data_IF_145744213333
#
_entry.id   IF_145744213333
#
_cell.length_a   1.000
_cell.length_b   1.000
_cell.length_c   1.000
_cell.angle_alpha   90.00
_cell.angle_beta   90.00
_cell.angle_gamma   90.00
#
_symmetry.space_group_name_H-M   'P 1'
#
loop_
_entity.id
_entity.type
_entity.pdbx_description
1 polymer ?
#
# COMPACT_ATOMS: atom_id res chain seq x y z
N UNK A 1 14.83 -4.32 8.15
CA UNK A 1 13.58 -5.46 7.81
C UNK A 1 13.57 -6.00 7.01
N UNK A 2 13.18 -7.35 6.66
CA UNK A 2 12.95 -7.96 5.93
C UNK A 2 11.41 -7.85 4.88
N UNK A 3 11.52 -6.99 4.00
CA UNK A 3 10.14 -7.03 2.88
C UNK A 3 9.33 -8.54 2.24
N UNK A 4 8.90 -8.90 2.63
CA UNK A 4 8.45 -10.45 1.65
C UNK A 4 7.05 -9.78 1.54
N UNK A 5 6.79 -10.16 -0.43
CA UNK A 5 5.79 -10.28 -1.03
C UNK A 5 4.90 -11.29 -1.28
N UNK A 6 3.93 -11.44 -1.45
CA UNK A 6 2.65 -13.00 -1.65
C UNK A 6 2.21 -12.48 -1.97
N UNK A 7 1.26 -13.66 -2.52
CA UNK A 7 -0.67 -13.17 -2.87
C UNK A 7 -1.12 -14.33 -2.31
N UNK A 8 -2.49 -14.27 -2.47
CA UNK A 8 -3.59 -15.18 -1.86
C UNK A 8 -3.85 -16.59 -3.13
N UNK A 9 -3.08 -16.41 -3.87
CA UNK A 9 -3.59 -17.35 -5.24
C UNK A 9 -2.26 -18.26 -5.20
N UNK A 10 -0.63 -17.87 -4.84
CA UNK A 10 0.20 -18.71 -4.88
C UNK A 10 0.57 -18.87 -3.95
N UNK A 11 1.68 -19.72 -3.45
CA UNK A 11 2.32 -20.06 -2.33
C UNK A 11 4.09 -19.35 -2.73
N UNK A 12 3.98 -19.00 -3.67
CA UNK A 12 5.59 -18.50 -3.81
C UNK A 12 5.84 -17.13 -2.95
N UNK A 13 6.81 -16.87 -1.71
CA UNK A 13 6.81 -15.71 -1.38
C UNK A 13 8.69 -15.41 -1.14
N UNK A 14 8.86 -14.52 -2.12
CA UNK A 14 9.84 -13.69 -2.17
C UNK A 14 10.33 -12.54 -1.37
N UNK A 15 11.21 -12.76 -0.46
CA UNK A 15 11.66 -12.05 1.00
C UNK A 15 13.14 -11.08 0.16
N UNK A 16 13.17 -9.81 0.68
CA UNK A 16 14.39 -8.68 0.85
C UNK A 16 14.47 -8.33 1.23
N UNK A 17 15.69 -7.98 1.92
CA UNK A 17 16.71 -7.19 3.14
C UNK A 17 16.27 -5.74 2.65
N UNK A 18 15.58 -4.96 3.73
CA UNK A 18 14.69 -3.22 3.25
C UNK A 18 15.01 -2.72 4.30
N UNK A 19 15.65 -1.74 3.93
CA UNK A 19 16.30 -0.50 5.28
C UNK A 19 15.75 0.44 5.47
N UNK A 20 14.81 1.24 5.99
CA UNK A 20 13.75 1.92 6.87
C UNK A 20 14.77 3.38 7.28
N UNK A 21 14.32 4.45 6.71
CA UNK A 21 14.36 5.25 7.49
C UNK A 21 13.31 6.38 7.18
N UNK A 22 13.61 7.83 8.38
CA UNK A 22 12.50 9.44 7.92
C UNK A 22 13.78 10.28 7.20
N UNK A 23 12.89 10.94 6.33
CA UNK A 23 13.42 11.93 5.94
C UNK A 23 13.71 13.03 6.87
N UNK A 24 14.26 13.98 6.23
CA UNK A 24 14.18 15.07 6.86
C UNK A 24 12.77 15.52 6.87
N UNK A 25 11.93 15.66 5.90
CA UNK A 25 10.86 16.09 5.64
C UNK A 25 9.29 15.34 6.37
N UNK A 26 9.84 14.11 6.93
CA UNK A 26 9.04 13.40 7.85
C UNK A 26 8.25 12.25 7.28
N UNK A 27 8.98 12.00 5.82
CA UNK A 27 8.60 10.67 5.30
C UNK A 27 9.62 9.67 5.30
N UNK A 28 8.62 8.44 4.99
CA UNK A 28 9.00 7.34 5.34
C UNK A 28 10.00 6.51 4.10
N UNK A 29 11.30 6.42 4.27
CA UNK A 29 12.11 6.23 3.21
C UNK A 29 12.63 4.54 3.16
N UNK A 30 11.74 4.06 2.44
CA UNK A 30 12.14 2.48 2.43
C UNK A 30 13.10 2.39 1.21
N UNK A 31 14.28 1.24 1.07
CA UNK A 31 15.29 0.94 0.35
C UNK A 31 15.53 -0.17 0.06
N UNK A 32 15.32 -1.02 -1.09
CA UNK A 32 15.18 -2.15 -1.58
C UNK A 32 16.70 -2.45 -2.37
N UNK A 33 17.61 -2.77 -2.21
CA UNK A 33 18.89 -2.86 -2.76
C UNK A 33 19.31 -1.32 -3.19
N UNK A 34 19.09 -0.64 -4.63
CA UNK A 34 19.45 0.62 -5.69
C UNK A 34 18.10 1.47 -5.44
N UNK A 35 17.18 0.60 -5.08
CA UNK A 35 15.84 1.30 -5.37
C UNK A 35 15.09 1.80 -3.92
N UNK A 36 14.49 3.37 -4.19
CA UNK A 36 13.80 3.73 -3.07
C UNK A 36 12.41 4.28 -3.14
N UNK A 37 12.04 4.10 -2.25
CA UNK A 37 10.69 4.68 -2.28
C UNK A 37 10.21 5.38 -1.13
N UNK A 38 9.61 6.68 -1.22
CA UNK A 38 9.23 7.31 -0.07
C UNK A 38 7.53 7.02 0.09
N UNK A 39 7.66 7.09 1.51
CA UNK A 39 6.49 6.54 1.93
C UNK A 39 5.75 7.91 2.84
N UNK A 40 4.32 7.97 2.76
CA UNK A 40 3.38 8.68 3.48
C UNK A 40 2.44 7.18 4.42
N UNK A 41 1.86 7.40 5.85
CA UNK A 41 1.51 6.98 6.47
C UNK A 41 0.22 8.01 6.92
N UNK A 42 -1.01 7.64 6.72
CA UNK A 42 -2.08 8.32 7.58
C UNK A 42 -2.90 7.15 8.12
N UNK A 43 -3.23 7.30 9.48
CA UNK A 43 -3.84 6.13 10.21
C UNK A 43 -5.28 6.35 9.79
N UNK A 44 -6.18 5.28 9.71
CA UNK A 44 -7.32 5.04 9.90
C UNK A 44 -7.91 4.54 11.75
N UNK A 45 -7.39 3.87 11.94
CA UNK A 45 -7.31 3.24 13.44
C UNK A 45 -5.98 3.11 14.16
N UNK A 46 -6.36 2.11 15.10
CA UNK A 46 -4.87 2.13 15.70
C UNK A 46 -3.62 1.19 15.01
N UNK A 47 -4.33 0.28 14.38
CA UNK A 47 -3.48 -0.59 13.56
C UNK A 47 -3.78 -0.66 12.14
N UNK A 48 -4.83 0.10 11.75
CA UNK A 48 -4.92 0.39 10.11
C UNK A 48 -4.15 1.58 9.78
N UNK A 49 -4.20 1.62 8.57
CA UNK A 49 -3.47 2.79 7.61
C UNK A 49 -3.39 2.66 6.31
N UNK A 50 -3.84 4.22 5.79
CA UNK A 50 -3.97 4.21 4.27
C UNK A 50 -2.30 4.81 4.07
N UNK A 51 -1.72 3.93 2.93
CA UNK A 51 -0.17 4.55 2.82
C UNK A 51 -0.37 4.84 1.34
N UNK A 52 0.37 5.40 1.16
CA UNK A 52 0.98 6.86 -0.35
C UNK A 52 2.33 6.17 -0.91
N UNK A 53 2.71 5.65 -1.52
CA UNK A 53 3.95 5.17 -1.92
C UNK A 53 4.30 6.65 -3.02
N UNK A 54 5.82 6.78 -3.32
CA UNK A 54 5.75 7.94 -4.34
C UNK A 54 6.64 7.15 -5.04
N UNK A 55 6.57 6.30 -6.40
CA UNK A 55 7.29 5.82 -7.36
C UNK A 55 7.65 7.26 -8.47
N UNK A 56 8.95 7.87 -8.05
CA UNK A 56 9.34 9.29 -8.25
C UNK A 56 10.14 9.11 -9.85
N UNK A 57 10.39 7.95 -10.15
CA UNK A 57 11.34 7.27 -11.19
C UNK A 57 10.60 7.43 -12.38
N UNK A 58 9.45 7.51 -12.35
CA UNK A 58 8.93 7.69 -14.28
C UNK A 58 8.36 9.10 -14.34
N UNK A 59 8.26 9.27 -15.53
CA UNK A 59 7.68 10.32 -16.21
C UNK A 59 6.22 10.13 -16.47
N UNK A 60 5.56 9.79 -15.65
CA UNK A 60 4.14 9.34 -16.16
C UNK A 60 3.54 9.66 -15.21
N UNK A 61 2.17 9.50 -16.10
CA UNK A 61 1.10 10.05 -14.88
C UNK A 61 0.52 9.48 -13.75
N UNK A 62 1.18 8.40 -13.43
CA UNK A 62 0.82 7.42 -12.16
C UNK A 62 1.56 7.29 -11.37
N UNK A 63 2.56 8.66 -10.69
CA UNK A 63 3.22 9.51 -10.07
C UNK A 63 3.09 8.39 -8.44
N UNK A 64 1.91 7.84 -7.89
CA UNK A 64 1.76 7.28 -6.98
C UNK A 64 0.71 5.81 -7.03
N UNK A 65 1.23 5.37 -5.90
CA UNK A 65 0.34 3.63 -5.55
C UNK A 65 -0.08 4.12 -3.96
N UNK A 66 -1.33 3.02 -3.82
CA UNK A 66 -2.13 3.73 -2.79
C UNK A 66 -2.13 1.76 -2.17
N UNK A 67 -1.73 1.85 -1.00
CA UNK A 67 -1.96 0.95 -0.37
C UNK A 67 -3.11 0.57 1.01
N UNK A 68 -3.38 -0.11 1.94
CA UNK A 68 -3.89 -0.51 2.92
C UNK A 68 -2.75 -0.98 3.84
N UNK A 69 -2.58 -0.48 4.92
CA UNK A 69 -1.32 -1.00 5.66
C UNK A 69 -2.02 -1.44 7.16
N UNK A 70 -1.87 -2.67 7.40
CA UNK A 70 -2.05 -3.51 8.75
C UNK A 70 -0.66 -3.53 9.78
N UNK A 71 -0.77 -3.11 10.83
CA UNK A 71 0.23 -3.21 11.83
C UNK A 71 -0.36 -4.91 12.65
N UNK A 72 1.05 -5.92 12.99
CA UNK A 72 0.16 -6.60 13.36
C UNK A 72 1.32 -7.20 14.62
N UNK A 73 1.47 -6.79 15.65
CA UNK A 73 2.58 -7.02 16.41
C UNK A 73 3.46 -6.09 16.08
N UNK A 74 5.25 -6.40 15.79
CA UNK A 74 5.67 -5.82 15.21
C UNK A 74 6.18 -5.99 13.41
N UNK A 75 4.68 -6.35 12.93
CA UNK A 75 4.83 -6.75 11.50
C UNK A 75 4.08 -5.55 10.81
N UNK A 76 4.11 -5.08 9.73
CA UNK A 76 3.21 -4.19 8.91
C UNK A 76 3.33 -5.06 7.30
N UNK A 77 1.73 -5.15 7.20
CA UNK A 77 1.29 -5.90 5.80
C UNK A 77 0.59 -4.60 5.16
N UNK A 78 1.37 -4.43 4.27
CA UNK A 78 0.55 -4.06 2.65
C UNK A 78 -0.20 -4.81 2.19
N UNK A 79 -1.14 -4.21 1.67
CA UNK A 79 -2.05 -4.76 0.42
C UNK A 79 -2.03 -2.95 -0.55
N UNK A 80 -2.33 -3.79 -1.67
CA UNK A 80 -2.39 -2.58 -2.90
C UNK A 80 -3.77 -2.40 -3.03
N UNK A 81 -4.03 -1.23 -3.29
CA UNK A 81 -5.88 -0.80 -3.05
C UNK A 81 -5.80 -0.88 -4.99
N UNK A 82 -6.77 -1.80 -5.25
CA UNK A 82 -6.95 -2.21 -6.86
C UNK A 82 -8.65 -1.92 -6.57
N UNK A 83 -8.99 -1.22 -7.83
CA UNK A 83 -9.86 -0.63 -8.25
C UNK A 83 -10.83 -1.89 -8.33
N UNK A 84 -10.91 -2.88 -9.20
CA UNK A 84 -11.56 -4.20 -9.40
C UNK A 84 -11.95 -5.00 -8.03
N UNK A 85 -11.02 -4.59 -7.03
CA UNK A 85 -11.29 -5.47 -5.71
C UNK A 85 -12.38 -4.43 -4.92
N UNK A 86 -12.12 -3.28 -4.88
CA UNK A 86 -13.39 -2.01 -4.15
C UNK A 86 -14.83 -2.80 -4.33
N UNK A 87 -16.00 -2.56 -3.18
CA UNK A 87 -17.36 -2.76 -3.81
C UNK A 87 -17.60 -1.66 -4.59
N UNK A 88 -18.07 -2.55 -6.02
CA UNK A 88 -18.14 -1.97 -6.88
C UNK A 88 -19.46 -0.06 -6.64
N UNK A 89 -20.55 -0.29 -5.73
CA UNK A 89 -21.32 0.58 -4.89
C UNK A 89 -20.21 1.75 -4.67
N UNK A 90 -19.07 1.78 -3.73
CA UNK A 90 -17.91 2.31 -3.63
C UNK A 90 -17.64 3.51 -4.61
N UNK A 91 -16.81 2.38 -5.55
CA UNK A 91 -16.64 3.08 -7.03
C UNK A 91 -17.02 4.27 -7.45
N UNK A 92 -18.09 3.55 -7.98
CA UNK A 92 -19.43 4.38 -8.80
C UNK A 92 -19.36 5.72 -7.79
N UNK A 93 -19.54 5.47 -6.56
CA UNK A 93 -19.60 7.14 -5.32
C UNK A 93 -18.44 7.83 -5.79
N UNK A 94 -17.28 6.72 -5.37
CA UNK A 94 -16.00 8.12 -5.45
C UNK A 94 -16.01 8.52 -6.48
N UNK A 95 -15.99 8.11 -8.30
CA UNK A 95 -16.90 8.57 -9.34
C UNK A 95 -17.25 9.51 -9.47
N UNK A 96 -18.28 9.24 -9.34
CA UNK A 96 -19.13 10.39 -8.86
C UNK A 96 -18.89 11.49 -8.14
N UNK A 97 -18.42 11.61 -7.29
CA UNK A 97 -17.94 12.74 -6.55
C UNK A 97 -16.56 13.31 -6.86
N UNK A 98 -16.01 12.77 -7.76
CA UNK A 98 -14.60 13.43 -8.68
C UNK A 98 -13.54 13.24 -7.76
N UNK A 99 -13.27 12.19 -6.34
CA UNK A 99 -12.52 11.20 -5.92
C UNK A 99 -11.62 10.26 -6.42
N UNK A 100 -12.07 9.61 -7.50
CA UNK A 100 -11.29 8.51 -8.52
C UNK A 100 -11.67 9.20 -9.77
N UNK A 101 -10.93 8.47 -10.51
CA UNK A 101 -11.29 8.48 -12.07
C UNK A 101 -10.36 6.91 -12.64
N UNK A 102 -11.24 6.44 -13.36
CA UNK A 102 -11.29 4.80 -13.79
C UNK A 102 -10.98 4.70 -15.20
N UNK A 103 -10.56 3.56 -15.47
CA UNK A 103 -10.35 3.25 -16.84
C UNK A 103 -11.82 2.52 -17.37
N UNK A 104 -12.03 2.18 -18.66
CA UNK A 104 -13.28 1.87 -19.12
C UNK A 104 -13.84 0.13 -18.70
N UNK A 105 -12.93 -0.45 -18.72
CA UNK A 105 -13.12 -1.52 -17.68
C UNK A 105 -13.27 -1.43 -16.10
N UNK A 106 -12.77 -0.52 -15.33
CA UNK A 106 -12.47 -0.34 -13.56
C UNK A 106 -11.62 -1.40 -13.23
N UNK A 107 -10.74 -1.62 -14.42
CA UNK A 107 -9.68 -2.44 -13.80
C UNK A 107 -8.69 -1.49 -12.80
N UNK A 108 -8.53 -0.49 -13.08
CA UNK A 108 -7.41 0.46 -12.55
C UNK A 108 -8.31 1.59 -12.32
N UNK A 109 -8.35 2.14 -10.83
CA UNK A 109 -8.26 3.89 -10.79
C UNK A 109 -7.22 4.27 -10.30
N UNK A 110 -7.25 5.54 -10.52
CA UNK A 110 -6.24 6.45 -10.29
C UNK A 110 -7.01 7.74 -9.51
N UNK A 111 -6.59 7.90 -7.93
CA UNK A 111 -7.33 8.54 -7.60
C UNK A 111 -6.74 9.84 -7.06
N UNK A 112 -7.94 10.65 -7.22
CA UNK A 112 -7.97 12.28 -7.97
C UNK A 112 -7.63 12.94 -6.36
N UNK A 113 -7.46 12.34 -5.57
CA UNK A 113 -7.79 12.74 -4.16
C UNK A 113 -7.33 11.86 -3.12
N UNK A 114 -6.74 12.60 -1.70
CA UNK A 114 -6.10 12.12 -0.60
C UNK A 114 -7.65 11.41 0.44
N UNK A 115 -8.95 12.26 0.23
CA UNK A 115 -9.92 11.59 0.99
C UNK A 115 -10.59 10.14 0.49
N UNK A 116 -10.39 10.01 -1.25
CA UNK A 116 -10.78 8.95 -2.20
C UNK A 116 -9.81 7.52 -1.43
N UNK A 117 -8.44 7.93 -1.27
CA UNK A 117 -7.93 6.75 -0.93
C UNK A 117 -7.93 6.12 0.79
N UNK A 118 -8.08 7.27 1.61
CA UNK A 118 -9.07 6.68 3.15
C UNK A 118 -9.90 6.32 2.79
N UNK A 119 -10.94 6.35 2.16
CA UNK A 119 -12.34 5.63 2.26
C UNK A 119 -12.18 4.07 1.67
N UNK A 120 -11.23 4.29 0.55
CA UNK A 120 -11.08 2.70 -0.21
C UNK A 120 -9.80 1.86 0.82
N UNK A 121 -9.53 2.21 1.20
CA UNK A 121 -8.32 1.86 2.44
C UNK A 121 -9.06 1.00 3.70
N UNK A 122 -10.32 1.75 3.84
CA UNK A 122 -11.41 1.91 5.27
C UNK A 122 -12.17 0.56 4.64
N UNK A 123 -12.54 0.45 3.53
CA UNK A 123 -13.25 -1.03 2.71
C UNK A 123 -12.22 -2.43 2.92
N UNK A 124 -10.77 -2.43 2.61
CA UNK A 124 -9.92 -3.14 2.76
C UNK A 124 -9.99 -3.58 4.69
N UNK A 125 -10.11 -2.82 5.29
CA UNK A 125 -9.74 -2.86 7.05
C UNK A 125 -11.06 -3.80 7.49
N UNK A 126 -12.43 -3.11 6.79
CA UNK A 126 -13.72 -3.51 7.04
C UNK A 126 -13.65 -5.36 6.43
N UNK A 127 -12.39 -5.68 5.74
CA UNK A 127 -12.93 -7.78 4.93
C UNK A 127 -13.65 -6.96 4.08
N UNK A 128 -14.24 -6.36 3.29
CA UNK A 128 -14.66 -6.12 2.16
C UNK A 128 -13.98 -6.54 0.93
N UNK A 129 -13.05 -6.97 1.17
CA UNK A 129 -12.40 -7.02 -0.42
C UNK A 129 -11.76 -8.68 0.31
N UNK A 130 -11.81 -9.34 -1.15
CA UNK A 130 -11.45 -10.92 -0.68
C UNK A 130 -9.70 -11.36 -1.07
N UNK A 131 -9.70 -10.67 -2.60
CA UNK A 131 -8.01 -10.93 -2.68
C UNK A 131 -7.27 -9.71 -2.25
N UNK A 132 -6.21 -10.36 -2.24
CA UNK A 132 -4.60 -9.59 -1.39
C UNK A 132 -3.43 -10.03 -1.69
N UNK A 133 -2.82 -9.01 -3.02
CA UNK A 133 -1.90 -9.08 -2.99
C UNK A 133 -0.98 -8.16 -1.53
N UNK A 134 -0.16 -8.96 -1.14
CA UNK A 134 0.63 -8.50 0.17
C UNK A 134 2.11 -8.21 -0.15
N UNK A 135 2.90 -7.49 0.64
CA UNK A 135 3.84 -7.01 1.42
C UNK A 135 3.76 -7.09 2.48
N UNK A 136 4.50 -7.87 3.51
CA UNK A 136 4.69 -8.22 4.64
C UNK A 136 6.69 -7.32 5.02
N UNK A 137 6.45 -6.62 6.02
CA UNK A 137 7.39 -6.07 6.44
C UNK A 137 7.65 -6.73 8.14
N UNK A 138 8.75 -7.08 8.30
CA UNK A 138 9.47 -7.38 9.78
C UNK A 138 10.49 -6.98 10.03
N UNK A 139 10.84 -7.08 11.63
CA UNK A 139 12.07 -6.43 11.91
C UNK A 139 12.66 -7.46 11.46
N UNK A 140 14.15 -7.17 10.61
CA UNK A 140 15.27 -8.49 10.65
C UNK A 140 15.38 -8.57 12.01
N UNK A 141 15.44 -10.41 12.17
CA UNK A 141 15.75 -10.73 13.30
C UNK A 141 17.61 -10.53 13.17
N UNK A 142 18.04 -9.53 14.50
CA UNK A 142 19.20 -9.37 14.69
C UNK A 142 19.89 -10.58 14.63
N UNK A 143 20.76 -11.03 13.74
CA UNK A 143 21.32 -12.18 13.81
C UNK A 143 22.14 -11.51 15.23
N UNK A 144 22.57 -12.51 16.70
CA UNK A 144 23.77 -12.59 17.31
C UNK A 144 25.16 -12.39 16.41
N UNK A 145 25.73 -11.38 16.55
CA UNK A 145 26.67 -11.25 15.88
C UNK A 145 28.04 -12.77 16.43
N UNK A 146 27.87 -13.69 16.51
CA UNK A 146 29.13 -14.61 16.40
C UNK A 146 30.41 -13.88 16.22
#
# INVERSE_FOLDING_TARGET
YVACSGSTDSDEVECNPMSVSVTEDGLYSFAVEDDRLLVRFHMLDEDDFAVQFDDSDENDDERYQYYWGRKTGDSLRLVMIWCNDLPRALVDKLVEDGGLSTDEDYQTCTAQSASAIVVAAKSYAAGEVAKQNWVEMTPAVAGKAE
#
